data_IF_399508542241
#
_entry.id   IF_399508542241
#
_cell.length_a   1.000
_cell.length_b   1.000
_cell.length_c   1.000
_cell.angle_alpha   90.00
_cell.angle_beta   90.00
_cell.angle_gamma   90.00
#
_symmetry.space_group_name_H-M   'P 1'
#
loop_
_entity.id
_entity.type
_entity.pdbx_description
1 polymer ?
#
# COMPACT_ATOMS: atom_id res chain seq x y z
N UNK A 1 -2.34 -15.77 -5.62
CA UNK A 1 -0.99 -16.39 -6.49
C UNK A 1 -0.35 -14.98 -7.28
N UNK A 2 -0.97 -14.08 -7.25
CA UNK A 2 -0.06 -12.93 -8.05
C UNK A 2 0.64 -11.77 -7.41
N UNK A 3 -0.05 -11.64 -5.90
CA UNK A 3 0.84 -10.82 -4.86
C UNK A 3 2.25 -11.63 -4.47
N UNK A 4 2.06 -13.25 -4.50
CA UNK A 4 3.60 -13.57 -4.29
C UNK A 4 4.71 -13.43 -5.53
N UNK A 5 4.14 -13.71 -6.99
CA UNK A 5 4.71 -13.61 -7.97
C UNK A 5 5.38 -12.40 -8.16
N UNK A 6 4.93 -11.02 -7.93
CA UNK A 6 5.29 -10.16 -8.45
C UNK A 6 6.59 -9.92 -7.33
N UNK A 7 6.72 -10.24 -5.88
CA UNK A 7 7.58 -9.91 -5.01
C UNK A 7 8.74 -10.90 -5.35
N UNK A 8 8.96 -12.22 -6.22
CA UNK A 8 9.70 -13.14 -6.36
C UNK A 8 10.43 -12.23 -7.87
N UNK A 9 9.75 -11.60 -8.74
CA UNK A 9 10.09 -10.58 -9.96
C UNK A 9 10.70 -9.37 -9.28
N UNK A 10 10.68 -8.86 -7.94
CA UNK A 10 11.23 -7.60 -7.87
C UNK A 10 12.77 -8.46 -7.49
N UNK A 11 12.25 -9.22 -6.81
CA UNK A 11 13.27 -10.28 -5.78
C UNK A 11 14.96 -10.14 -7.04
N UNK A 12 14.11 -10.68 -7.91
CA UNK A 12 14.97 -11.24 -9.57
C UNK A 12 15.42 -9.77 -9.89
N UNK A 13 14.94 -8.83 -10.10
CA UNK A 13 14.94 -7.34 -10.60
C UNK A 13 16.46 -6.94 -9.95
N UNK A 14 16.33 -6.57 -8.68
CA UNK A 14 17.14 -6.54 -7.60
C UNK A 14 18.15 -7.12 -7.96
N UNK A 15 18.17 -8.43 -7.76
CA UNK A 15 19.59 -9.25 -7.67
C UNK A 15 20.24 -8.86 -9.29
N UNK A 16 19.66 -8.98 -10.29
CA UNK A 16 20.31 -8.34 -11.26
C UNK A 16 20.76 -6.84 -12.02
N UNK A 17 20.21 -6.32 -11.20
CA UNK A 17 20.34 -4.76 -11.69
C UNK A 17 21.73 -4.42 -10.17
N UNK A 18 21.30 -4.78 -9.07
CA UNK A 18 21.84 -3.87 -7.90
C UNK A 18 23.11 -3.14 -7.91
N UNK A 19 23.95 -4.08 -8.61
CA UNK A 19 25.31 -3.81 -9.19
C UNK A 19 25.31 -2.72 -10.56
N UNK A 20 24.40 -2.72 -10.98
CA UNK A 20 24.74 -1.48 -11.60
C UNK A 20 24.15 -0.32 -11.41
N UNK A 21 22.95 -0.21 -10.43
CA UNK A 21 22.51 0.95 -9.85
C UNK A 21 23.40 1.43 -8.43
N UNK A 22 24.40 0.96 -8.05
CA UNK A 22 25.15 0.84 -7.04
C UNK A 22 26.67 1.74 -7.52
N UNK A 23 26.69 1.67 -9.21
CA UNK A 23 28.16 2.16 -9.41
C UNK A 23 27.85 3.81 -8.88
N UNK A 24 29.35 3.83 -8.37
CA UNK A 24 29.22 5.94 -8.64
C UNK A 24 29.00 6.37 -9.97
N UNK A 25 28.87 7.26 -10.26
CA UNK A 25 28.81 8.14 -11.28
C UNK A 25 28.98 9.42 -11.58
N UNK A 26 29.93 9.92 -12.40
CA UNK A 26 30.77 10.57 -12.25
C UNK A 26 29.73 11.86 -13.29
N UNK A 27 29.88 13.06 -12.23
CA UNK A 27 29.38 14.57 -12.53
C UNK A 27 30.57 15.32 -12.61
N UNK A 28 30.09 16.13 -14.43
CA UNK A 28 31.50 17.53 -14.48
C UNK A 28 30.87 17.95 -13.21
N UNK A 29 32.11 18.78 -12.83
CA UNK A 29 32.02 19.98 -12.18
C UNK A 29 31.89 21.35 -12.82
N UNK A 30 31.78 22.21 -12.12
CA UNK A 30 31.72 23.44 -12.80
C UNK A 30 33.34 23.99 -13.29
N UNK A 31 33.37 25.09 -14.41
CA UNK A 31 34.43 25.10 -15.34
C UNK A 31 35.39 25.76 -14.29
N UNK A 32 34.87 26.59 -13.36
CA UNK A 32 36.09 26.80 -12.04
C UNK A 32 36.49 26.28 -11.69
N UNK A 33 36.49 24.94 -11.16
CA UNK A 33 36.83 23.91 -10.57
C UNK A 33 37.40 22.70 -11.69
N UNK A 34 37.74 23.34 -12.81
CA UNK A 34 38.21 22.18 -13.55
C UNK A 34 40.01 22.02 -12.93
N UNK A 35 40.37 20.86 -12.88
CA UNK A 35 40.12 19.58 -13.81
C UNK A 35 39.57 18.76 -12.61
N UNK A 36 38.59 18.95 -11.50
CA UNK A 36 38.52 18.27 -10.84
C UNK A 36 36.38 17.73 -11.78
N UNK A 37 36.24 16.58 -10.95
CA UNK A 37 34.91 16.02 -11.27
C UNK A 37 33.99 15.61 -9.56
N UNK A 38 32.81 15.37 -9.98
CA UNK A 38 31.85 15.38 -8.75
C UNK A 38 31.99 13.93 -9.19
N UNK A 39 31.45 13.09 -8.17
CA UNK A 39 31.38 11.68 -7.76
C UNK A 39 29.87 11.59 -7.05
N UNK A 40 28.47 10.57 -7.80
CA UNK A 40 27.45 10.41 -6.85
C UNK A 40 27.67 8.91 -6.58
N UNK A 41 27.45 8.62 -4.88
CA UNK A 41 27.61 7.16 -4.74
C UNK A 41 26.22 7.14 -3.83
N UNK A 42 25.70 5.92 -4.29
CA UNK A 42 24.23 5.76 -3.42
C UNK A 42 24.98 4.76 -2.42
N UNK A 43 24.54 5.15 -0.94
CA UNK A 43 24.84 4.62 0.61
C UNK A 43 23.47 4.00 0.73
N UNK A 44 23.37 3.07 2.19
CA UNK A 44 22.06 2.83 2.76
C UNK A 44 21.57 4.13 4.15
N UNK A 45 20.27 4.40 4.07
CA UNK A 45 20.29 5.18 4.30
C UNK A 45 20.22 5.30 6.12
N UNK A 46 20.37 4.09 6.54
CA UNK A 46 20.06 3.74 7.99
C UNK A 46 18.50 2.07 8.46
N UNK A 47 17.89 2.97 9.31
CA UNK A 47 16.68 1.83 9.54
C UNK A 47 15.26 2.84 8.55
N UNK A 48 14.71 1.88 7.81
CA UNK A 48 13.68 1.80 7.16
C UNK A 48 12.59 1.59 7.99
N UNK A 49 11.55 2.34 8.14
CA UNK A 49 10.20 1.72 8.65
C UNK A 49 9.30 1.58 7.39
N UNK A 50 8.84 0.12 7.46
CA UNK A 50 7.76 0.08 6.19
C UNK A 50 6.36 -0.51 7.53
N UNK A 51 5.12 0.54 7.15
CA UNK A 51 3.73 0.52 7.40
C UNK A 51 3.02 0.20 6.16
N UNK A 52 2.54 -1.38 6.25
CA UNK A 52 1.85 -2.08 5.12
C UNK A 52 0.50 -1.94 5.17
N UNK A 53 -0.44 -1.81 3.93
CA UNK A 53 -1.68 -2.09 3.79
C UNK A 53 -2.40 -3.47 3.85
N UNK A 54 -3.82 -3.72 4.16
CA UNK A 54 -4.38 -5.45 4.54
C UNK A 54 -4.80 -5.39 2.86
N UNK A 55 -4.60 -4.69 1.84
CA UNK A 55 -5.53 -5.34 0.76
C UNK A 55 -4.57 -6.10 -0.61
N UNK A 56 -3.34 -5.87 -0.24
CA UNK A 56 -2.01 -6.46 -1.04
C UNK A 56 -0.93 -6.92 0.21
N UNK A 57 -1.50 -7.23 1.07
CA UNK A 57 -0.61 -7.73 2.41
C UNK A 57 0.78 -8.43 2.15
N UNK A 58 0.97 -8.94 1.66
CA UNK A 58 2.17 -9.83 1.01
C UNK A 58 3.20 -8.46 0.13
N UNK A 59 2.39 -8.16 -0.70
CA UNK A 59 3.60 -7.74 -1.75
C UNK A 59 3.58 -6.07 -1.22
N UNK A 60 2.71 -5.43 -0.64
CA UNK A 60 2.60 -3.71 -0.31
C UNK A 60 3.55 -3.90 1.29
N UNK A 61 4.23 -5.08 1.54
CA UNK A 61 4.80 -5.58 2.59
C UNK A 61 6.35 -6.07 2.12
N UNK A 62 6.40 -6.69 1.45
CA UNK A 62 7.85 -7.40 1.03
C UNK A 62 8.46 -6.50 -0.56
N UNK A 63 7.96 -6.19 -1.07
CA UNK A 63 8.97 -5.13 -2.09
C UNK A 63 9.20 -3.81 -1.70
N UNK A 64 9.03 -3.21 -0.86
CA UNK A 64 9.44 -2.37 0.00
C UNK A 64 10.79 -2.57 0.94
N UNK A 65 10.55 -3.77 1.56
CA UNK A 65 11.75 -4.82 1.87
C UNK A 65 12.70 -4.88 1.18
N UNK A 66 12.44 -5.85 0.57
CA UNK A 66 13.24 -6.32 -0.97
C UNK A 66 14.32 -5.13 -1.39
N UNK A 67 13.50 -3.99 -1.92
CA UNK A 67 14.55 -2.68 -2.07
C UNK A 67 14.88 -2.02 -1.07
N UNK A 68 14.88 -2.03 0.03
CA UNK A 68 15.35 -1.50 1.13
C UNK A 68 16.54 -1.99 1.93
N UNK A 69 16.25 -3.64 1.94
CA UNK A 69 17.33 -4.88 1.96
C UNK A 69 18.73 -4.29 1.60
N UNK A 70 17.93 -4.42 -0.30
CA UNK A 70 19.04 -4.05 -1.33
C UNK A 70 19.77 -3.31 -1.28
N UNK A 71 19.26 -2.07 -1.29
CA UNK A 71 19.71 -0.85 -0.72
C UNK A 71 21.04 -0.92 0.42
N UNK A 72 20.72 -1.79 1.37
CA UNK A 72 22.06 -2.11 2.26
C UNK A 72 21.12 -1.67 3.59
N UNK A 73 19.81 -1.26 3.87
CA UNK A 73 19.37 -0.58 4.93
C UNK A 73 18.84 -2.00 5.83
N UNK A 74 18.42 -1.68 6.84
CA UNK A 74 17.98 -2.40 7.80
C UNK A 74 16.40 -2.15 8.08
N UNK A 75 15.30 -2.89 8.66
CA UNK A 75 13.49 -2.99 8.11
C UNK A 75 13.24 -3.15 9.16
N UNK A 76 12.36 -2.48 9.97
CA UNK A 76 11.34 -2.60 10.58
C UNK A 76 9.65 -2.53 9.83
N UNK A 77 9.64 -3.68 9.90
CA UNK A 77 8.11 -4.05 9.09
C UNK A 77 6.42 -4.16 10.29
N UNK A 78 5.49 -3.40 9.63
CA UNK A 78 4.69 -3.11 10.66
C UNK A 78 3.61 -3.72 9.39
N UNK A 79 2.98 -5.20 9.49
CA UNK A 79 2.00 -5.04 8.50
C UNK A 79 0.81 -4.64 8.90
N UNK A 80 -0.58 -4.79 8.22
CA UNK A 80 -1.68 -4.26 8.98
C UNK A 80 -2.12 -5.73 10.26
N UNK A 81 -3.08 -4.78 10.48
CA UNK A 81 -3.66 -5.30 11.83
C UNK A 81 -5.03 -6.57 11.20
N UNK A 82 -5.32 -5.41 9.98
CA UNK A 82 -7.27 -6.38 9.46
C UNK A 82 -6.78 -7.78 8.60
N UNK A 83 -5.20 -8.02 8.39
CA UNK A 83 -4.69 -9.58 8.27
C UNK A 83 -4.11 -10.40 8.77
N UNK A 84 -4.40 -10.15 10.05
CA UNK A 84 -3.40 -10.97 11.19
C UNK A 84 -2.84 -11.91 11.02
N UNK A 85 -4.12 -13.17 10.19
CA UNK A 85 -2.69 -14.30 9.83
C UNK A 85 -1.84 -14.40 8.71
N UNK A 86 -1.72 -13.29 7.89
CA UNK A 86 -0.72 -13.31 6.92
C UNK A 86 0.05 -12.31 7.40
N UNK A 87 0.36 -11.26 8.48
CA UNK A 87 1.30 -10.45 9.27
C UNK A 87 1.68 -11.39 10.04
N UNK A 88 1.55 -12.70 10.68
CA UNK A 88 2.16 -13.54 11.82
C UNK A 88 3.06 -14.34 10.66
N UNK A 89 2.40 -14.77 9.50
CA UNK A 89 3.41 -15.75 8.49
C UNK A 89 4.28 -15.05 8.31
N UNK A 90 4.47 -13.62 7.74
CA UNK A 90 4.98 -12.86 7.48
C UNK A 90 6.40 -12.52 8.48
N UNK A 91 5.92 -12.44 9.84
CA UNK A 91 6.96 -12.19 10.40
C UNK A 91 7.57 -13.65 11.01
N UNK A 92 7.04 -15.10 11.35
CA UNK A 92 8.15 -16.26 11.23
C UNK A 92 8.69 -16.37 10.18
N UNK A 93 8.29 -16.14 8.52
CA UNK A 93 9.23 -16.17 7.56
C UNK A 93 10.30 -15.18 7.80
N UNK A 94 10.15 -14.24 8.36
CA UNK A 94 11.07 -13.09 7.98
C UNK A 94 12.19 -13.50 9.22
N UNK A 95 11.89 -13.83 10.17
CA UNK A 95 12.40 -14.33 11.10
C UNK A 95 13.75 -15.69 11.23
N UNK A 96 12.73 -16.25 10.29
CA UNK A 96 13.43 -17.83 9.66
C UNK A 96 14.55 -17.59 8.78
N UNK A 97 14.29 -16.03 8.41
CA UNK A 97 15.58 -15.95 7.22
C UNK A 97 16.62 -14.90 7.84
N UNK A 98 16.11 -13.67 8.76
CA UNK A 98 16.89 -12.76 8.69
C UNK A 98 17.40 -12.66 10.36
N UNK A 99 18.27 -11.74 10.83
CA UNK A 99 18.67 -11.70 12.15
C UNK A 99 17.84 -10.51 12.73
N UNK A 100 16.72 -10.22 13.66
CA UNK A 100 15.79 -9.03 14.20
C UNK A 100 16.66 -7.87 13.91
N UNK A 101 18.05 -7.75 13.70
CA UNK A 101 18.74 -6.43 13.98
C UNK A 101 18.62 -6.05 12.55
N UNK A 102 18.78 -7.32 11.66
CA UNK A 102 18.58 -6.72 9.57
C UNK A 102 16.80 -6.64 9.78
N UNK A 103 16.49 -7.82 9.70
CA UNK A 103 14.55 -7.26 9.53
C UNK A 103 13.56 -7.65 10.48
N UNK A 104 12.87 -6.38 11.40
CA UNK A 104 12.16 -6.77 12.56
C UNK A 104 10.22 -6.55 12.52
N UNK A 105 9.80 -7.83 12.72
CA UNK A 105 8.83 -7.23 12.26
C UNK A 105 7.54 -6.66 13.54
N UNK A 106 6.86 -5.84 13.72
CA UNK A 106 5.85 -5.43 14.96
C UNK A 106 4.58 -5.93 14.03
N UNK A 107 3.80 -6.42 15.10
CA UNK A 107 2.49 -6.59 14.92
C UNK A 107 1.41 -6.00 16.08
N UNK A 108 0.19 -5.13 15.56
CA UNK A 108 -0.26 -4.52 16.21
C UNK A 108 -1.44 -3.48 15.76
N UNK A 109 -2.51 -3.34 16.24
CA UNK A 109 -3.74 -2.06 16.15
C UNK A 109 -2.94 -1.01 16.09
N UNK A 110 -4.35 -0.02 15.63
CA UNK A 110 -3.74 1.82 15.53
C UNK A 110 -2.84 2.26 16.19
N UNK A 111 -3.03 2.20 17.82
CA UNK A 111 -2.12 2.85 19.01
C UNK A 111 -0.82 1.77 18.90
N UNK A 112 -0.54 1.08 18.02
CA UNK A 112 0.94 0.40 18.01
C UNK A 112 0.98 0.67 16.75
N UNK A 113 0.72 1.11 15.51
CA UNK A 113 0.91 1.85 14.35
C UNK A 113 1.24 3.88 14.55
N UNK A 114 1.05 4.27 15.59
CA UNK A 114 0.96 5.90 15.70
C UNK A 114 2.14 5.57 16.29
N UNK A 115 2.41 4.70 17.31
CA UNK A 115 3.69 4.58 18.28
C UNK A 115 4.99 4.25 17.15
N UNK A 116 4.94 3.68 16.13
CA UNK A 116 6.18 2.97 15.27
C UNK A 116 6.29 4.21 14.47
N UNK A 117 4.85 5.08 13.57
CA UNK A 117 5.23 5.97 13.61
C UNK A 117 5.83 7.25 13.68
N UNK A 118 5.89 7.09 14.65
CA UNK A 118 7.03 8.42 16.00
C UNK A 118 8.46 7.82 16.73
N UNK A 119 8.61 6.64 15.78
CA UNK A 119 10.20 6.47 15.63
C UNK A 119 11.47 6.63 14.99
N UNK A 120 12.12 7.14 15.40
CA UNK A 120 13.24 8.25 14.38
C UNK A 120 13.85 7.23 13.57
N UNK A 121 13.39 6.91 12.64
CA UNK A 121 13.60 6.15 11.39
C UNK A 121 14.71 7.28 10.66
N UNK A 122 15.36 6.36 9.72
CA UNK A 122 15.95 7.53 8.49
C UNK A 122 15.06 7.15 7.47
N UNK A 123 13.93 6.77 7.23
CA UNK A 123 13.48 6.67 6.08
C UNK A 123 11.87 5.81 6.67
N UNK A 124 10.96 6.47 6.34
CA UNK A 124 9.38 5.80 6.93
C UNK A 124 8.62 5.69 5.30
N UNK A 125 8.07 4.75 5.37
CA UNK A 125 7.09 3.87 3.94
C UNK A 125 5.85 3.79 5.16
N UNK A 126 4.75 4.47 4.35
CA UNK A 126 3.44 4.29 4.54
C UNK A 126 2.63 3.90 2.92
N UNK A 127 2.27 2.85 3.24
CA UNK A 127 0.80 2.54 1.82
C UNK A 127 -0.39 2.21 2.65
N UNK A 128 -1.55 3.32 2.39
CA UNK A 128 -2.82 3.33 2.75
C UNK A 128 -3.34 4.45 2.58
N UNK A 129 -4.32 4.93 3.41
CA UNK A 129 -5.60 6.11 3.08
C UNK A 129 -4.61 7.37 3.54
N UNK A 130 -5.50 8.34 2.63
CA UNK A 130 -4.65 9.84 2.90
C UNK A 130 -4.48 10.37 4.24
N UNK A 131 -6.30 9.74 4.76
CA UNK A 131 -6.38 10.55 6.19
C UNK A 131 -5.41 9.61 7.42
N UNK A 132 -5.11 8.72 7.30
CA UNK A 132 -4.48 7.51 8.07
C UNK A 132 -2.45 8.40 7.75
N UNK A 133 -1.90 8.52 6.36
CA UNK A 133 -1.05 9.28 5.88
C UNK A 133 -0.93 10.20 6.48
N UNK A 134 -1.48 11.21 6.57
CA UNK A 134 -1.31 12.48 7.30
C UNK A 134 -0.93 12.24 8.49
N UNK A 135 -1.74 11.58 9.28
CA UNK A 135 -0.73 11.30 10.57
C UNK A 135 -0.03 10.33 10.80
N UNK A 136 0.52 9.71 10.06
CA UNK A 136 1.61 8.91 9.83
C UNK A 136 2.92 10.21 9.48
N UNK A 137 3.14 11.03 8.80
CA UNK A 137 3.90 12.19 8.26
C UNK A 137 3.79 13.22 9.23
N UNK A 138 2.27 13.25 10.24
CA UNK A 138 2.92 14.27 11.45
C UNK A 138 3.47 13.63 12.31
N UNK A 139 3.56 12.48 12.80
CA UNK A 139 3.90 11.71 13.97
C UNK A 139 5.59 11.64 13.52
N UNK A 140 5.53 11.29 12.18
CA UNK A 140 7.17 11.13 11.76
C UNK A 140 8.29 12.68 11.76
N UNK A 141 7.31 13.93 11.44
CA UNK A 141 7.61 14.91 11.11
C UNK A 141 9.08 15.32 12.79
N UNK A 142 7.97 14.82 14.02
CA UNK A 142 8.94 15.29 15.41
C UNK A 142 10.14 14.84 15.25
N UNK A 143 10.98 13.77 14.59
CA UNK A 143 11.87 13.27 14.15
C UNK A 143 12.93 13.47 13.06
N UNK A 144 11.68 14.63 12.13
CA UNK A 144 12.79 14.62 10.69
C UNK A 144 12.56 14.13 9.97
N UNK A 145 11.76 12.66 10.42
CA UNK A 145 12.03 11.62 9.36
C UNK A 145 11.38 11.36 8.04
N UNK A 146 11.94 11.72 6.87
CA UNK A 146 11.70 11.51 5.93
C UNK A 146 10.43 10.63 5.32
N UNK A 147 9.58 10.93 5.10
CA UNK A 147 8.18 9.93 4.36
C UNK A 147 8.26 9.76 2.76
N UNK A 148 7.95 8.60 2.51
CA UNK A 148 7.24 8.07 1.53
C UNK A 148 5.52 7.68 1.34
N UNK A 149 4.73 8.55 0.90
CA UNK A 149 3.63 8.14 1.58
C UNK A 149 3.12 7.44 0.20
N UNK A 150 2.22 6.04 -0.10
CA UNK A 150 1.31 5.68 -1.12
C UNK A 150 0.28 5.98 -0.27
N UNK A 151 -0.37 6.52 -1.39
CA UNK A 151 -1.73 7.00 -0.81
C UNK A 151 -2.93 6.30 -2.01
N UNK A 152 -4.47 6.30 -1.32
CA UNK A 152 -5.25 5.88 -2.03
C UNK A 152 -5.58 6.86 -3.62
N UNK A 153 -5.74 6.32 -5.05
CA UNK A 153 -6.07 6.95 -6.22
C UNK A 153 -7.32 8.06 -5.99
N UNK A 154 -7.71 8.19 -6.93
CA UNK A 154 -8.36 9.17 -7.17
C UNK A 154 -10.07 8.81 -7.66
N UNK A 155 -9.80 7.52 -7.67
CA UNK A 155 -11.00 7.00 -8.56
C UNK A 155 -11.93 6.90 -7.86
N UNK A 156 -13.55 7.86 -8.53
CA UNK A 156 -14.31 7.77 -8.13
C UNK A 156 -15.45 6.24 -7.75
N UNK A 157 -15.63 6.29 -6.46
CA UNK A 157 -16.52 5.07 -6.57
C UNK A 157 -18.14 5.73 -6.29
N UNK A 158 -19.08 5.38 -6.86
CA UNK A 158 -20.36 5.74 -6.79
C UNK A 158 -21.12 4.98 -6.07
N UNK A 159 -21.65 5.12 -4.99
CA UNK A 159 -22.98 4.34 -4.78
C UNK A 159 -23.86 4.83 -5.18
N UNK A 160 -25.32 3.83 -5.59
CA UNK A 160 -26.74 4.00 -5.67
C UNK A 160 -27.52 3.41 -5.13
N UNK A 161 -27.83 3.77 -3.45
CA UNK A 161 -28.13 3.47 -2.45
C UNK A 161 -30.30 2.97 -2.61
N UNK A 162 -30.28 3.77 -3.82
CA UNK A 162 -31.52 3.74 -4.09
C UNK A 162 -32.09 2.47 -4.88
N UNK A 163 -31.17 1.17 -5.09
CA UNK A 163 -31.26 0.48 -6.13
C UNK A 163 -30.88 -0.67 -5.58
N UNK A 164 -32.03 -1.67 -5.15
CA UNK A 164 -31.21 -3.27 -4.89
C UNK A 164 -31.29 -4.00 -5.75
N UNK A 165 -31.80 -3.93 -6.61
CA UNK A 165 -31.81 -4.79 -8.16
C UNK A 165 -32.14 -3.90 -9.26
N UNK A 166 -31.03 -4.54 -10.34
CA UNK A 166 -30.32 -3.55 -11.67
C UNK A 166 -32.36 -3.49 -12.75
N UNK A 167 -32.09 -2.31 -13.10
CA UNK A 167 -33.37 -1.69 -13.75
C UNK A 167 -32.97 -0.95 -15.07
N UNK A 168 -33.59 -0.70 -15.57
CA UNK A 168 -33.36 0.26 -16.87
C UNK A 168 -32.98 1.11 -16.97
N UNK A 169 -32.84 2.37 -15.65
CA UNK A 169 -31.77 3.32 -14.82
C UNK A 169 -30.58 2.88 -14.20
N UNK A 170 -30.48 1.77 -14.20
CA UNK A 170 -29.06 1.29 -12.98
C UNK A 170 -28.23 1.10 -14.99
N UNK A 171 -29.14 0.26 -15.55
CA UNK A 171 -28.13 -0.16 -16.84
C UNK A 171 -27.71 0.58 -18.07
N UNK A 172 -28.82 1.28 -18.14
CA UNK A 172 -29.00 2.82 -18.65
C UNK A 172 -27.66 3.88 -18.48
N UNK A 173 -28.57 4.57 -17.14
CA UNK A 173 -27.87 5.68 -16.89
C UNK A 173 -26.45 5.47 -15.96
N UNK A 174 -26.27 4.71 -15.06
CA UNK A 174 -25.56 4.43 -13.94
C UNK A 174 -24.44 3.75 -14.88
N UNK A 175 -24.66 2.83 -16.04
CA UNK A 175 -23.50 2.10 -16.66
C UNK A 175 -23.24 2.68 -18.15
N UNK A 176 -23.95 2.65 -18.82
CA UNK A 176 -23.91 2.90 -20.05
C UNK A 176 -23.37 4.05 -20.59
N UNK A 177 -24.59 5.43 -20.19
CA UNK A 177 -24.07 6.89 -19.95
C UNK A 177 -23.12 7.01 -19.45
N UNK A 178 -22.97 6.53 -18.23
CA UNK A 178 -21.83 7.29 -16.83
C UNK A 178 -20.24 6.65 -17.60
N UNK A 179 -20.29 5.11 -18.20
CA UNK A 179 -18.81 4.98 -19.14
C UNK A 179 -18.75 5.87 -19.73
N UNK A 180 -20.07 6.44 -20.95
CA UNK A 180 -19.45 6.89 -21.60
C UNK A 180 -18.77 8.28 -21.56
N UNK A 181 -19.57 8.75 -20.50
CA UNK A 181 -19.14 9.87 -20.20
C UNK A 181 -17.60 10.67 -19.42
N UNK A 182 -17.43 9.26 -18.34
CA UNK A 182 -16.34 9.09 -17.95
C UNK A 182 -14.96 8.77 -19.14
N UNK A 183 -15.17 7.64 -20.01
CA UNK A 183 -14.45 7.29 -21.15
C UNK A 183 -14.04 8.84 -21.97
N UNK A 184 -15.58 9.30 -22.72
CA UNK A 184 -15.33 10.64 -23.58
C UNK A 184 -14.17 12.08 -22.89
N UNK A 185 -14.33 11.95 -21.19
CA UNK A 185 -13.52 12.97 -20.52
C UNK A 185 -12.22 12.51 -20.14
N UNK A 186 -11.70 11.36 -21.09
CA UNK A 186 -10.24 10.85 -21.06
C UNK A 186 -10.11 9.74 -19.50
N UNK A 187 -11.41 9.17 -18.96
CA UNK A 187 -11.08 8.32 -18.47
C UNK A 187 -10.74 6.49 -18.93
N UNK A 188 -9.62 6.00 -18.10
CA UNK A 188 -9.50 4.99 -19.14
C UNK A 188 -9.89 3.36 -18.61
N UNK A 189 -10.58 3.21 -17.37
CA UNK A 189 -11.27 2.61 -16.93
C UNK A 189 -12.65 2.68 -15.93
N UNK A 190 -13.72 2.01 -16.60
CA UNK A 190 -15.13 2.13 -15.97
C UNK A 190 -15.57 0.46 -15.65
N UNK A 191 -16.04 -0.01 -14.33
CA UNK A 191 -16.39 -0.61 -14.13
C UNK A 191 -18.16 -0.63 -13.25
N UNK A 192 -18.88 -0.89 -14.11
CA UNK A 192 -19.96 -1.02 -13.10
C UNK A 192 -20.53 -2.31 -12.51
N UNK A 193 -20.51 -2.24 -11.24
CA UNK A 193 -20.89 -3.37 -10.45
C UNK A 193 -22.64 -3.72 -10.28
N UNK A 194 -22.91 -4.83 -11.10
CA UNK A 194 -24.30 -4.48 -10.52
C UNK A 194 -25.34 -5.04 -9.19
N UNK A 195 -26.75 -4.30 -9.32
CA UNK A 195 -27.00 -4.23 -8.16
C UNK A 195 -27.18 -5.32 -7.47
N UNK A 196 -27.48 -5.55 -6.12
CA UNK A 196 -27.83 -7.47 -5.12
C UNK A 196 -28.62 -7.93 -6.03
N UNK A 197 -29.51 -7.45 -6.77
CA UNK A 197 -30.52 -8.53 -7.74
C UNK A 197 -31.13 -9.85 -6.64
N UNK A 198 -31.48 -10.72 -6.94
CA UNK A 198 -31.88 -11.94 -6.30
C UNK A 198 -30.59 -12.89 -6.14
N UNK A 199 -29.25 -12.53 -5.73
CA UNK A 199 -28.06 -13.47 -5.63
C UNK A 199 -28.02 -13.66 -4.11
N UNK A 200 -27.85 -14.96 -3.87
CA UNK A 200 -27.62 -15.38 -2.32
C UNK A 200 -27.17 -14.60 -1.57
N UNK A 201 -25.99 -13.62 -1.99
CA UNK A 201 -25.39 -12.62 -0.83
C UNK A 201 -26.41 -11.23 -0.69
N UNK A 202 -27.11 -10.93 -1.57
CA UNK A 202 -28.10 -9.69 -2.00
C UNK A 202 -29.18 -10.27 -1.00
N UNK A 203 -30.24 -11.67 -0.86
CA UNK A 203 -30.74 -12.19 -0.15
C UNK A 203 -30.81 -11.64 1.27
N UNK A 204 -29.34 -12.56 1.64
CA UNK A 204 -28.55 -12.39 2.95
C UNK A 204 -29.02 -11.24 3.45
N UNK A 205 -28.35 -10.24 2.63
CA UNK A 205 -28.38 -8.76 2.99
C UNK A 205 -29.72 -7.97 3.05
N UNK A 206 -30.68 -8.37 2.33
CA UNK A 206 -32.09 -8.08 3.15
C UNK A 206 -32.97 -8.63 4.11
N UNK A 207 -32.46 -9.97 3.88
CA UNK A 207 -32.98 -10.85 5.45
C UNK A 207 -32.28 -10.12 6.71
N UNK A 208 -30.94 -9.75 6.55
CA UNK A 208 -30.27 -9.01 7.55
C UNK A 208 -31.06 -8.17 8.22
N UNK A 209 -31.48 -7.34 7.50
CA UNK A 209 -32.25 -5.55 7.28
C UNK A 209 -33.61 -5.84 8.05
N UNK A 210 -34.25 -7.24 7.21
CA UNK A 210 -35.97 -7.24 7.59
C UNK A 210 -35.69 -7.66 8.99
N UNK A 211 -34.81 -8.47 9.55
CA UNK A 211 -34.72 -9.24 10.68
C UNK A 211 -34.32 -8.04 11.43
N UNK A 212 -33.18 -7.41 11.48
CA UNK A 212 -33.18 -6.01 12.61
C UNK A 212 -34.49 -5.52 12.49
N UNK A 213 -35.00 -4.45 11.71
CA UNK A 213 -36.01 -3.92 11.42
C UNK A 213 -37.68 -4.67 12.26
N UNK A 214 -37.12 -5.77 12.20
CA UNK A 214 -38.41 -6.47 12.86
C UNK A 214 -38.70 -7.04 14.53
N UNK A 215 -36.76 -6.61 14.87
CA UNK A 215 -36.92 -6.64 16.58
C UNK A 215 -37.71 -6.28 17.19
N UNK A 216 -38.25 -6.72 17.80
CA UNK A 216 -39.17 -6.95 19.01
C UNK A 216 -40.73 -6.58 18.09
N UNK A 217 -41.26 -6.72 16.88
CA UNK A 217 -42.64 -7.18 16.91
C UNK A 217 -42.88 -8.54 16.23
N UNK A 218 -41.79 -9.65 16.79
CA UNK A 218 -41.80 -10.95 16.45
C UNK A 218 -41.01 -11.63 17.81
#
# INVERSE_FOLDING_TARGET
LTDGMTVLHEIDQVRRHLRRWMRPRRVPADWVFQPAYGEIRHQPLGVVGVIAPWNYPVNLALIPLVSAIGAGNHVMLKPSEHTPRTAALLGELLAGVFPVERVATVQGGPDVAAAFAGLPFDHLLFTGSTAVGRKVMAAAAANLTPVTLELGGKSPAIVAPGFSADCLETLEELDSENRHYFESNGGEKFAYLPALNDSPEGIDVIEAVVRRELQGWI
#
